data_IF_750293999208
#
_entry.id   IF_750293999208
#
_cell.length_a   1.000
_cell.length_b   1.000
_cell.length_c   1.000
_cell.angle_alpha   90.00
_cell.angle_beta   90.00
_cell.angle_gamma   90.00
#
_symmetry.space_group_name_H-M   'P 1'
#
loop_
_entity.id
_entity.type
_entity.pdbx_description
1 polymer ?
#
# COMPACT_ATOMS: atom_id res chain seq x y z
N UNK A 1 10.29 -55.51 6.65
CA UNK A 1 9.56 -55.49 5.93
C UNK A 1 8.19 -55.54 6.92
N UNK A 2 7.19 -54.66 6.87
CA UNK A 2 5.71 -53.92 7.55
C UNK A 2 6.44 -53.17 8.43
N UNK A 3 5.80 -51.68 7.93
CA UNK A 3 5.74 -50.61 8.67
C UNK A 3 3.77 -50.60 9.04
N UNK A 4 3.84 -50.65 10.19
CA UNK A 4 2.63 -50.71 10.31
C UNK A 4 2.09 -49.02 10.99
N UNK A 5 0.77 -48.31 10.74
CA UNK A 5 0.43 -47.03 11.05
C UNK A 5 0.32 -47.19 12.41
N UNK A 6 0.05 -46.44 13.40
CA UNK A 6 -0.29 -45.42 14.31
C UNK A 6 -0.24 -43.64 14.45
N UNK A 7 -1.09 -43.14 14.54
CA UNK A 7 -2.33 -43.39 15.14
C UNK A 7 -2.54 -41.77 15.56
N UNK A 8 -3.23 -41.04 15.41
CA UNK A 8 -3.18 -40.02 15.29
C UNK A 8 -4.45 -39.67 16.53
N UNK A 9 -3.95 -39.12 18.00
CA UNK A 9 -4.70 -38.62 19.07
C UNK A 9 -3.93 -37.66 20.10
N UNK A 10 -4.00 -36.35 19.74
CA UNK A 10 -4.88 -35.69 21.33
C UNK A 10 -4.36 -34.01 20.92
N UNK A 11 -5.58 -33.63 20.66
CA UNK A 11 -5.66 -31.86 21.00
C UNK A 11 -5.33 -31.54 21.92
N UNK A 12 -4.02 -31.00 22.33
CA UNK A 12 -3.65 -30.20 22.90
C UNK A 12 -3.22 -28.85 22.79
N UNK A 13 -4.27 -27.68 23.32
CA UNK A 13 -3.65 -26.22 23.08
C UNK A 13 -2.51 -26.16 23.01
N UNK A 14 -2.57 -25.33 21.62
CA UNK A 14 -1.21 -24.61 21.08
C UNK A 14 -1.61 -23.07 21.89
N UNK A 15 -1.43 -23.02 23.21
CA UNK A 15 -0.49 -21.64 22.94
C UNK A 15 0.38 -21.48 22.71
N UNK A 16 0.66 -20.74 21.49
CA UNK A 16 1.38 -20.12 20.56
C UNK A 16 1.76 -19.01 21.19
N UNK A 17 2.57 -19.24 22.25
CA UNK A 17 3.47 -17.96 22.81
C UNK A 17 5.13 -18.03 22.22
N UNK A 18 4.66 -16.94 21.03
CA UNK A 18 6.71 -17.03 20.82
C UNK A 18 7.48 -16.58 21.39
N UNK A 19 7.58 -17.03 22.88
CA UNK A 19 9.18 -16.38 23.12
C UNK A 19 10.20 -16.64 22.21
N UNK A 20 10.31 -15.32 21.16
CA UNK A 20 11.57 -14.61 20.52
C UNK A 20 12.66 -14.55 21.75
N UNK A 21 13.78 -15.71 21.58
CA UNK A 21 14.87 -15.41 22.24
C UNK A 21 14.96 -13.56 22.17
N UNK A 22 15.39 -12.64 23.00
CA UNK A 22 15.96 -11.44 22.80
C UNK A 22 17.39 -12.03 22.82
N UNK A 23 18.19 -11.70 21.60
CA UNK A 23 19.83 -11.45 21.95
C UNK A 23 20.22 -11.27 22.91
N UNK A 24 21.03 -11.04 23.37
CA UNK A 24 21.78 -10.80 24.67
C UNK A 24 22.57 -8.98 24.88
N UNK A 25 22.26 -8.85 23.42
CA UNK A 25 22.58 -7.43 23.06
C UNK A 25 21.73 -6.25 23.18
N UNK A 26 22.15 -4.82 23.59
CA UNK A 26 20.77 -3.81 23.58
C UNK A 26 20.91 -3.47 22.03
N UNK A 27 19.81 -3.05 22.01
CA UNK A 27 19.38 -2.70 20.30
C UNK A 27 20.46 -1.50 19.83
N UNK A 28 21.06 -1.57 18.64
CA UNK A 28 21.38 -0.28 17.60
C UNK A 28 20.46 0.34 17.63
N UNK A 29 20.70 1.45 17.96
CA UNK A 29 19.61 2.94 16.92
C UNK A 29 20.67 3.71 16.28
N UNK A 30 19.89 3.84 14.90
CA UNK A 30 20.36 4.66 13.71
C UNK A 30 19.51 5.74 13.26
N UNK A 31 19.72 6.90 12.49
CA UNK A 31 18.68 7.81 12.52
C UNK A 31 18.79 7.99 10.73
N UNK A 32 17.78 8.38 10.05
CA UNK A 32 17.61 8.49 8.24
C UNK A 32 16.87 9.65 7.86
N UNK A 33 16.78 10.74 7.20
CA UNK A 33 16.32 11.51 6.71
C UNK A 33 15.49 11.34 4.99
N UNK A 34 13.85 11.89 5.11
CA UNK A 34 13.67 11.84 4.04
C UNK A 34 12.92 13.00 3.91
N UNK A 35 14.11 14.24 3.31
CA UNK A 35 13.80 15.33 3.44
C UNK A 35 12.70 15.35 1.71
N UNK A 36 11.66 16.97 1.81
CA UNK A 36 11.03 17.47 0.85
C UNK A 36 10.57 18.33 0.95
N UNK A 37 10.17 19.40 -0.15
CA UNK A 37 9.60 20.33 -0.33
C UNK A 37 8.50 20.55 -1.73
N UNK A 38 7.53 20.69 -0.84
CA UNK A 38 5.98 20.59 -1.60
C UNK A 38 5.36 21.75 -2.26
N UNK A 39 4.57 21.60 -3.02
CA UNK A 39 3.41 22.97 -3.35
C UNK A 39 2.32 22.61 -2.42
N UNK A 40 1.45 23.75 -3.47
CA UNK A 40 0.18 23.89 -2.87
C UNK A 40 -0.57 22.88 -2.74
N UNK A 41 -0.19 21.87 -3.72
CA UNK A 41 -1.08 20.81 -3.72
C UNK A 41 -0.74 19.38 -3.79
N UNK A 42 0.65 19.68 -3.11
CA UNK A 42 1.73 18.95 -2.01
C UNK A 42 1.84 17.85 -2.92
N UNK A 43 2.47 18.45 -4.23
CA UNK A 43 3.87 17.46 -5.54
C UNK A 43 4.48 18.15 -4.31
N UNK A 44 5.86 17.07 -4.94
CA UNK A 44 6.83 16.57 -4.22
C UNK A 44 7.37 17.40 -5.65
N UNK A 45 8.39 18.70 -5.39
CA UNK A 45 8.93 19.81 -5.98
C UNK A 45 10.35 19.58 -5.88
N UNK A 46 10.91 18.72 -5.03
CA UNK A 46 12.30 18.68 -4.89
C UNK A 46 12.61 17.73 -3.81
N UNK A 47 13.48 16.80 -3.75
CA UNK A 47 13.73 16.24 -2.47
C UNK A 47 14.63 16.58 -1.51
N UNK A 48 14.85 18.26 -1.13
CA UNK A 48 15.39 18.75 -0.75
C UNK A 48 14.62 19.71 -0.17
N UNK A 49 15.21 20.50 1.29
CA UNK A 49 14.71 21.38 2.02
C UNK A 49 14.89 22.99 1.54
N UNK A 50 13.54 23.25 1.27
CA UNK A 50 14.11 24.83 1.03
C UNK A 50 13.64 25.76 1.85
N UNK A 51 14.26 26.85 2.29
CA UNK A 51 13.22 28.17 3.02
C UNK A 51 11.94 28.59 2.38
N UNK A 52 10.98 28.69 3.36
CA UNK A 52 9.79 28.80 2.60
C UNK A 52 9.88 30.41 2.00
N UNK A 53 9.91 30.70 0.74
CA UNK A 53 9.96 32.05 -0.19
C UNK A 53 9.45 31.93 -1.16
N UNK A 54 9.05 31.01 -1.60
CA UNK A 54 8.11 31.00 -3.14
C UNK A 54 7.57 29.71 -3.62
N UNK A 55 8.38 28.24 -3.08
CA UNK A 55 8.11 27.01 -3.29
C UNK A 55 6.96 26.16 -3.06
N UNK A 56 6.23 26.44 -1.70
CA UNK A 56 5.63 26.04 -0.56
C UNK A 56 6.06 25.46 0.36
N UNK A 57 6.05 24.07 0.92
CA UNK A 57 6.03 23.83 2.06
C UNK A 57 7.16 22.68 2.33
N UNK A 58 7.77 22.99 3.05
CA UNK A 58 9.31 22.13 3.52
C UNK A 58 8.54 21.12 5.00
N UNK A 59 8.79 19.64 4.10
CA UNK A 59 9.05 18.50 5.28
C UNK A 59 10.06 17.78 5.56
N UNK A 60 10.81 17.53 6.52
CA UNK A 60 11.72 16.57 6.81
C UNK A 60 11.18 15.32 7.91
N UNK A 61 11.32 14.36 7.36
CA UNK A 61 10.64 12.68 7.90
C UNK A 61 12.06 12.27 8.51
N UNK A 62 11.93 12.46 10.14
CA UNK A 62 12.88 12.01 10.12
C UNK A 62 12.50 10.53 10.92
N UNK A 63 13.34 9.29 10.47
CA UNK A 63 13.41 8.18 10.88
C UNK A 63 13.85 8.20 11.46
N UNK A 64 13.77 6.94 12.97
CA UNK A 64 14.59 6.41 13.93
C UNK A 64 13.94 5.06 13.23
N UNK A 65 15.12 3.73 13.65
CA UNK A 65 15.09 2.77 13.43
C UNK A 65 16.56 1.94 14.31
N UNK A 66 15.60 0.87 15.09
CA UNK A 66 16.10 -0.38 15.91
C UNK A 66 16.66 -1.50 15.36
N UNK A 67 17.97 -2.24 14.99
CA UNK A 67 18.32 -3.38 14.64
C UNK A 67 17.85 -4.52 15.47
N UNK A 68 17.11 -4.04 16.75
CA UNK A 68 16.76 -5.17 17.40
C UNK A 68 15.45 -5.37 17.96
N UNK A 69 14.22 -5.96 18.21
CA UNK A 69 12.89 -5.72 19.28
C UNK A 69 12.65 -4.94 20.16
N UNK A 70 12.11 -3.90 20.21
CA UNK A 70 11.91 -2.55 21.34
C UNK A 70 10.98 -3.29 22.56
N UNK A 71 11.92 -3.52 23.61
CA UNK A 71 11.22 -3.78 25.32
C UNK A 71 9.86 -3.24 25.06
N UNK A 72 9.59 -4.04 25.86
CA UNK A 72 7.75 -4.03 26.89
C UNK A 72 7.74 -2.40 27.36
N UNK A 73 6.93 -1.67 27.30
CA UNK A 73 7.00 -0.62 27.51
C UNK A 73 7.63 1.17 26.60
N UNK A 74 7.89 0.71 25.58
CA UNK A 74 9.02 1.37 24.52
C UNK A 74 10.21 1.58 25.19
N UNK A 75 10.97 2.24 23.92
CA UNK A 75 12.72 2.50 24.15
C UNK A 75 12.76 3.99 24.50
N UNK A 76 13.05 5.05 25.31
CA UNK A 76 13.55 6.51 25.51
C UNK A 76 14.48 6.45 24.85
N UNK A 77 14.84 7.19 23.59
CA UNK A 77 16.14 7.93 22.59
C UNK A 77 15.87 9.45 22.71
N UNK A 78 17.32 9.19 22.82
CA UNK A 78 17.95 11.29 22.44
C UNK A 78 18.66 10.96 21.56
N UNK A 79 17.77 12.64 20.00
CA UNK A 79 18.27 12.50 18.95
C UNK A 79 18.35 13.72 19.04
N UNK A 80 20.24 13.98 19.02
CA UNK A 80 20.74 15.84 18.90
C UNK A 80 20.94 15.80 17.21
N UNK A 81 21.19 17.18 17.45
CA UNK A 81 21.90 18.17 16.15
C UNK A 81 23.13 18.51 16.53
N UNK A 82 23.64 19.36 15.65
CA UNK A 82 25.03 19.95 15.92
C UNK A 82 24.59 21.76 15.44
N UNK A 83 23.15 21.98 15.71
CA UNK A 83 22.59 23.25 15.80
C UNK A 83 23.09 23.37 17.20
N UNK A 84 22.91 24.99 17.60
CA UNK A 84 22.92 25.71 18.68
C UNK A 84 21.41 24.99 19.27
N UNK A 85 20.72 25.82 18.47
CA UNK A 85 19.18 25.99 18.66
C UNK A 85 18.06 25.08 17.67
N UNK A 86 17.68 23.76 18.18
CA UNK A 86 17.09 23.41 16.67
C UNK A 86 15.17 23.93 16.82
N UNK A 87 15.02 24.69 17.77
CA UNK A 87 14.18 25.37 17.31
C UNK A 87 14.15 26.55 16.23
N UNK A 88 15.48 26.74 15.50
CA UNK A 88 15.58 27.57 14.30
C UNK A 88 15.40 26.12 13.33
N UNK A 89 15.35 25.14 13.25
CA UNK A 89 15.07 24.10 12.16
C UNK A 89 13.75 24.11 12.38
N UNK A 90 12.72 23.41 13.38
CA UNK A 90 11.13 23.11 13.60
C UNK A 90 10.58 24.29 13.80
N UNK A 91 9.33 24.10 13.21
CA UNK A 91 8.62 25.47 13.60
C UNK A 91 8.06 25.54 14.99
N UNK A 92 8.72 26.62 15.53
CA UNK A 92 9.05 26.50 17.11
C UNK A 92 8.05 26.58 18.47
N UNK A 93 7.35 27.60 19.09
CA UNK A 93 6.58 27.52 20.43
C UNK A 93 5.14 26.76 20.29
N UNK A 94 4.94 26.25 18.90
CA UNK A 94 3.61 25.50 18.50
C UNK A 94 4.00 24.00 17.90
N UNK A 95 5.35 23.23 18.19
CA UNK A 95 5.74 21.89 17.73
C UNK A 95 4.61 20.87 17.96
N UNK A 96 3.72 20.36 16.89
CA UNK A 96 2.96 19.05 17.21
C UNK A 96 3.36 18.29 16.22
N UNK A 97 4.61 17.65 16.31
CA UNK A 97 5.28 16.68 15.34
C UNK A 97 3.90 15.35 14.94
N UNK A 98 4.03 14.87 13.72
CA UNK A 98 3.49 13.93 13.20
C UNK A 98 4.45 12.51 13.41
N UNK A 99 4.03 11.89 14.70
CA UNK A 99 4.17 10.45 14.90
C UNK A 99 3.95 8.95 14.10
N UNK A 100 4.40 8.57 13.76
CA UNK A 100 4.24 7.45 13.32
C UNK A 100 5.63 5.86 14.33
N UNK A 101 5.26 5.08 14.91
CA UNK A 101 5.83 4.11 15.65
C UNK A 101 6.22 4.57 17.04
N UNK A 102 5.74 5.44 17.49
CA UNK A 102 6.30 6.16 18.82
C UNK A 102 5.84 7.70 19.30
N UNK A 103 6.40 8.01 20.13
CA UNK A 103 6.12 9.38 20.17
C UNK A 103 7.40 10.47 20.66
N UNK A 104 6.91 11.52 20.04
CA UNK A 104 8.11 12.62 20.92
C UNK A 104 7.59 13.33 22.36
N UNK A 105 8.25 12.72 23.31
CA UNK A 105 8.44 13.52 25.03
C UNK A 105 9.31 14.69 25.12
N UNK A 106 9.46 15.22 24.61
CA UNK A 106 9.87 16.70 24.65
C UNK A 106 11.53 17.31 23.70
N UNK A 107 12.02 17.96 24.11
CA UNK A 107 13.25 18.54 23.39
C UNK A 107 14.81 17.94 24.38
N UNK A 108 16.17 17.67 24.02
CA UNK A 108 17.17 17.38 24.07
C UNK A 108 17.24 18.84 24.53
N UNK A 109 17.83 19.17 25.66
CA UNK A 109 18.62 20.40 25.80
C UNK A 109 20.49 20.46 26.44
N UNK A 110 21.10 21.67 25.72
CA UNK A 110 22.34 21.70 25.94
C UNK A 110 22.40 22.42 27.09
N UNK A 111 24.01 22.40 27.78
CA UNK A 111 24.07 23.04 29.25
C UNK A 111 23.94 24.80 29.22
N UNK A 112 23.35 25.52 27.84
CA UNK A 112 22.99 26.73 28.08
C UNK A 112 21.83 27.26 27.83
N UNK A 113 20.80 25.62 27.93
CA UNK A 113 19.14 25.50 28.56
C UNK A 113 18.28 25.64 26.73
N UNK A 114 19.31 25.71 25.89
CA UNK A 114 18.86 25.77 24.70
C UNK A 114 18.55 24.25 23.86
N UNK A 115 17.33 24.28 23.19
CA UNK A 115 16.67 22.53 22.79
C UNK A 115 17.99 22.44 21.54
N UNK A 116 19.14 20.95 22.07
CA UNK A 116 19.70 21.07 20.78
C UNK A 116 19.27 19.86 20.08
N UNK A 117 18.21 18.87 20.63
CA UNK A 117 17.63 17.73 19.47
C UNK A 117 16.40 17.48 20.04
N UNK A 118 15.36 16.51 20.12
CA UNK A 118 14.30 15.78 20.44
C UNK A 118 14.76 14.39 21.29
N UNK A 119 13.55 14.10 22.32
CA UNK A 119 13.85 13.05 22.83
C UNK A 119 12.44 12.41 22.67
N UNK A 120 12.48 10.96 22.35
CA UNK A 120 11.23 10.38 21.84
C UNK A 120 11.27 8.90 22.29
N UNK A 121 10.35 8.50 22.40
CA UNK A 121 9.91 7.21 22.40
C UNK A 121 9.38 6.32 21.44
N UNK A 122 10.35 5.34 20.99
CA UNK A 122 10.31 3.86 20.24
C UNK A 122 9.20 3.36 21.09
N UNK A 123 8.35 3.00 20.47
CA UNK A 123 7.02 1.77 20.56
C UNK A 123 7.31 0.50 19.52
N UNK A 124 8.06 0.88 18.40
CA UNK A 124 8.43 -0.45 17.32
C UNK A 124 9.76 0.12 16.97
N UNK A 125 10.23 -0.95 16.36
CA UNK A 125 11.30 -0.94 15.87
C UNK A 125 11.53 0.25 14.22
N UNK A 126 10.48 0.33 14.24
CA UNK A 126 10.52 1.66 12.98
C UNK A 126 10.09 2.81 13.91
N UNK A 127 10.29 4.08 13.93
CA UNK A 127 9.72 5.47 14.20
C UNK A 127 9.68 6.61 13.03
N UNK A 128 8.68 6.93 12.46
CA UNK A 128 9.10 8.03 11.74
C UNK A 128 8.26 9.60 12.45
N UNK A 129 8.80 10.93 12.33
CA UNK A 129 8.63 12.09 13.34
C UNK A 129 8.71 13.07 12.25
N UNK A 130 7.45 13.27 11.71
CA UNK A 130 7.33 14.63 10.60
C UNK A 130 7.66 15.81 11.22
N UNK A 131 8.55 16.43 10.37
CA UNK A 131 9.11 17.88 10.87
C UNK A 131 8.28 18.83 9.63
N UNK A 132 7.46 20.06 9.94
CA UNK A 132 7.18 21.06 8.65
C UNK A 132 8.02 21.88 9.45
N UNK A 133 9.03 22.22 8.23
CA UNK A 133 10.23 23.21 9.35
C UNK A 133 10.15 24.58 8.42
N UNK A 134 10.22 25.29 10.01
CA UNK A 134 9.65 26.74 9.91
C UNK A 134 11.23 27.85 9.50
N UNK A 135 11.82 27.44 8.86
CA UNK A 135 13.17 27.78 8.04
C UNK A 135 13.54 28.95 8.25
N UNK A 136 14.06 29.81 8.95
CA UNK A 136 14.97 30.83 9.02
C UNK A 136 16.40 30.20 9.57
N UNK A 137 17.20 29.45 8.85
CA UNK A 137 18.62 29.21 9.80
C UNK A 137 18.73 30.76 9.33
N UNK A 138 19.79 31.27 10.92
CA UNK A 138 20.14 32.55 10.42
C UNK A 138 20.87 32.80 9.73
N UNK A 139 21.84 32.64 8.79
CA UNK A 139 22.84 32.73 7.98
C UNK A 139 22.84 32.04 6.27
N UNK A 140 22.69 33.30 6.06
CA UNK A 140 22.65 33.08 4.35
C UNK A 140 23.76 32.03 3.65
N UNK A 141 22.83 31.17 2.29
CA UNK A 141 23.14 30.22 1.85
C UNK A 141 23.44 28.93 2.48
N UNK A 142 23.58 28.21 1.62
CA UNK A 142 22.67 26.44 1.89
C UNK A 142 23.31 26.35 3.51
N UNK A 143 22.51 25.84 3.81
CA UNK A 143 22.92 24.97 5.47
C UNK A 143 23.00 23.53 5.83
N UNK A 144 23.77 22.84 6.43
CA UNK A 144 23.69 21.89 6.31
C UNK A 144 23.66 21.54 7.74
N UNK A 145 22.51 20.44 8.52
CA UNK A 145 22.18 19.92 9.83
C UNK A 145 22.39 18.79 9.84
N UNK A 146 23.27 18.28 10.96
CA UNK A 146 23.70 17.02 11.45
C UNK A 146 22.63 16.43 12.14
N UNK A 147 21.94 15.37 12.52
CA UNK A 147 21.36 14.37 13.30
C UNK A 147 21.74 13.09 13.54
N UNK A 148 22.25 12.86 15.14
CA UNK A 148 23.06 11.69 15.58
C UNK A 148 22.28 11.25 17.08
N UNK A 149 22.30 9.66 17.22
CA UNK A 149 22.16 9.32 18.44
C UNK A 149 23.00 9.33 19.39
N UNK A 150 22.44 10.05 20.90
CA UNK A 150 22.70 9.82 21.69
C UNK A 150 23.14 8.54 22.42
N UNK A 151 24.01 8.26 23.42
CA UNK A 151 24.32 7.20 23.96
C UNK A 151 23.17 7.39 25.24
N UNK A 152 22.16 6.52 25.27
CA UNK A 152 21.58 6.45 26.52
C UNK A 152 21.02 4.91 26.87
N UNK A 153 20.47 4.76 28.01
CA UNK A 153 19.61 3.52 28.60
C UNK A 153 19.17 2.44 27.86
N UNK A 154 19.86 1.30 27.58
CA UNK A 154 18.87 0.20 26.98
C UNK A 154 19.49 0.13 25.47
N UNK A 155 20.00 0.64 24.87
CA UNK A 155 20.57 1.28 23.93
C UNK A 155 21.94 1.45 23.65
N UNK A 156 22.49 1.44 22.16
CA UNK A 156 23.57 1.76 21.80
C UNK A 156 23.07 2.55 20.56
N UNK A 157 23.80 3.99 20.09
CA UNK A 157 23.75 4.60 19.23
C UNK A 157 24.86 4.14 17.96
N UNK A 158 24.04 3.73 16.86
CA UNK A 158 24.72 3.09 15.38
C UNK A 158 26.40 4.82 15.28
N UNK A 159 26.80 4.69 14.46
CA UNK A 159 27.96 5.07 14.32
C UNK A 159 27.98 5.72 13.00
N UNK A 160 26.38 5.92 12.43
CA UNK A 160 26.13 6.69 11.63
C UNK A 160 25.50 7.55 11.81
N UNK A 161 25.52 8.78 11.09
CA UNK A 161 24.81 9.83 11.50
C UNK A 161 24.14 10.47 10.14
N UNK A 162 22.91 10.91 10.09
CA UNK A 162 22.19 11.43 8.64
C UNK A 162 22.40 13.17 9.02
N UNK A 163 22.69 13.54 7.50
CA UNK A 163 22.57 15.30 7.25
C UNK A 163 21.69 15.25 6.31
N UNK A 164 21.25 16.92 5.91
CA UNK A 164 20.29 17.37 5.24
C UNK A 164 20.77 18.77 5.08
N UNK A 165 20.78 18.92 3.93
CA UNK A 165 20.79 20.75 3.60
C UNK A 165 19.51 21.49 3.76
N UNK A 166 19.69 22.08 4.23
CA UNK A 166 18.73 23.56 3.56
C UNK A 166 19.03 24.32 2.56
N UNK A 167 18.27 24.92 1.10
CA UNK A 167 18.64 26.04 1.06
C UNK A 167 17.88 26.59 1.08
N UNK A 168 18.44 28.44 0.37
CA UNK A 168 17.17 29.41 0.75
C UNK A 168 16.19 29.88 -0.12
N UNK A 169 16.24 29.05 -1.46
CA UNK A 169 15.77 28.94 -1.97
C UNK A 169 15.85 27.86 -3.85
N UNK A 170 15.10 27.82 -4.48
CA UNK A 170 14.95 26.63 -5.07
C UNK A 170 16.17 26.98 -6.17
N UNK A 171 16.19 27.88 -6.65
CA UNK A 171 17.35 28.27 -7.74
C UNK A 171 19.08 28.33 -6.85
N UNK A 172 19.12 27.95 -5.43
CA UNK A 172 20.46 27.16 -4.95
C UNK A 172 20.02 25.74 -4.79
N UNK A 173 19.24 24.66 -5.33
CA UNK A 173 19.13 23.86 -5.01
C UNK A 173 20.27 23.00 -6.52
N UNK A 174 20.68 21.82 -6.19
CA UNK A 174 21.33 21.35 -7.07
C UNK A 174 20.69 20.64 -8.55
N UNK A 175 20.96 21.36 -9.77
CA UNK A 175 20.43 20.18 -10.44
C UNK A 175 20.96 19.05 -11.01
N UNK A 176 20.35 17.59 -10.88
CA UNK A 176 20.64 16.52 -11.21
C UNK A 176 21.42 16.62 -12.77
N UNK A 177 22.51 15.91 -12.88
CA UNK A 177 23.24 16.04 -13.68
C UNK A 177 22.55 14.63 -14.65
N UNK A 178 21.71 13.46 -14.01
CA UNK A 178 21.28 12.36 -14.74
C UNK A 178 20.24 12.44 -13.99
N UNK A 179 19.26 11.40 -14.62
CA UNK A 179 18.15 11.28 -14.15
C UNK A 179 18.14 9.60 -14.06
N UNK A 180 18.17 8.97 -12.67
CA UNK A 180 18.54 7.26 -13.15
C UNK A 180 16.87 6.75 -12.73
N UNK A 181 16.36 6.20 -13.71
CA UNK A 181 14.81 5.24 -13.79
C UNK A 181 14.87 4.42 -12.44
N UNK A 182 13.34 4.41 -12.14
CA UNK A 182 13.29 3.70 -11.00
C UNK A 182 12.19 2.92 -11.64
N UNK A 183 12.11 1.58 -10.84
CA UNK A 183 11.06 0.30 -11.50
C UNK A 183 10.81 -0.26 -10.18
N UNK A 184 9.47 -0.47 -10.50
CA UNK A 184 8.35 -0.95 -9.35
C UNK A 184 7.93 -2.45 -8.95
N UNK A 185 8.00 -3.37 -8.54
CA UNK A 185 7.82 -4.56 -8.69
C UNK A 185 7.35 -5.55 -7.04
N UNK A 186 6.33 -6.26 -7.15
CA UNK A 186 6.50 -7.01 -6.26
C UNK A 186 7.11 -8.87 -6.36
N UNK A 187 7.81 -9.12 -5.22
CA UNK A 187 8.37 -10.68 -4.97
C UNK A 187 7.06 -11.33 -4.58
N UNK A 188 6.53 -12.22 -5.30
CA UNK A 188 5.17 -12.44 -5.08
C UNK A 188 4.14 -12.00 -5.34
N UNK A 189 2.98 -12.90 -5.41
CA UNK A 189 1.58 -11.96 -6.35
C UNK A 189 0.34 -12.45 -5.02
N UNK A 190 0.51 -13.76 -4.60
CA UNK A 190 -0.03 -13.55 -3.16
C UNK A 190 0.15 -13.90 -2.09
N UNK A 191 -0.74 -12.86 -1.03
CA UNK A 191 -0.23 -13.38 0.40
C UNK A 191 -0.94 -13.46 0.90
N UNK A 192 -1.37 -14.36 2.30
CA UNK A 192 -2.24 -14.79 3.38
C UNK A 192 -2.30 -13.91 4.22
N UNK A 193 -2.94 -13.54 5.07
CA UNK A 193 -3.06 -12.72 6.26
C UNK A 193 -2.20 -13.88 7.37
N UNK A 194 -1.40 -13.24 8.15
CA UNK A 194 -1.03 -13.50 8.88
C UNK A 194 -0.14 -14.89 9.05
N UNK A 195 0.15 -15.29 7.90
CA UNK A 195 0.78 -16.53 7.37
C UNK A 195 1.88 -15.95 6.31
N UNK A 196 1.97 -15.05 6.24
CA UNK A 196 3.26 -14.58 5.17
C UNK A 196 3.84 -13.46 4.57
N UNK A 197 4.79 -13.01 4.26
CA UNK A 197 5.27 -11.61 3.82
C UNK A 197 5.40 -11.61 2.28
N UNK A 198 5.16 -10.21 1.92
CA UNK A 198 5.07 -9.88 0.44
C UNK A 198 5.99 -8.65 0.70
N UNK A 199 7.38 -8.59 -0.66
CA UNK A 199 8.45 -8.05 -1.09
C UNK A 199 8.15 -6.82 -1.90
N UNK A 200 7.87 -5.45 -1.58
CA UNK A 200 8.48 -4.71 -2.74
C UNK A 200 9.87 -4.29 -3.06
N UNK A 201 9.69 -4.46 -4.39
CA UNK A 201 10.75 -4.13 -4.70
C UNK A 201 11.08 -3.11 -5.41
N UNK A 202 12.49 -1.77 -5.15
CA UNK A 202 12.63 -0.70 -6.21
C UNK A 202 14.17 -1.37 -7.06
N UNK A 203 14.50 -1.51 -8.18
CA UNK A 203 15.76 -1.19 -8.80
C UNK A 203 15.58 0.42 -9.81
N UNK A 204 16.92 0.78 -8.88
CA UNK A 204 17.29 1.93 -10.31
C UNK A 204 18.04 1.56 -11.61
N UNK A 205 18.01 2.34 -12.61
CA UNK A 205 19.22 1.93 -13.56
C UNK A 205 19.54 3.48 -13.79
N UNK A 206 20.74 3.33 -13.52
CA UNK A 206 21.65 4.94 -13.74
C UNK A 206 22.57 5.31 -12.62
N UNK A 207 22.97 6.59 -12.09
CA UNK A 207 23.49 6.76 -11.19
C UNK A 207 22.98 7.22 -9.65
N UNK A 208 23.01 6.64 -8.65
CA UNK A 208 21.93 6.92 -7.26
C UNK A 208 23.06 8.16 -6.53
N UNK A 209 21.93 9.14 -6.63
CA UNK A 209 23.41 10.87 -6.22
C UNK A 209 23.46 10.25 -4.46
N UNK A 210 24.47 11.44 -4.11
CA UNK A 210 24.99 10.46 -2.58
C UNK A 210 24.10 10.93 -1.73
N UNK A 211 22.76 11.62 -1.83
CA UNK A 211 21.93 11.81 -0.78
C UNK A 211 20.34 10.86 -1.02
N UNK A 212 20.93 10.07 -1.86
CA UNK A 212 19.83 9.09 -1.99
C UNK A 212 18.58 9.29 -3.17
N UNK A 213 17.91 8.86 -3.82
CA UNK A 213 16.58 8.95 -4.47
C UNK A 213 15.20 9.18 -3.72
N UNK A 214 14.72 10.37 -3.33
CA UNK A 214 13.33 9.87 -3.14
C UNK A 214 11.96 9.68 -3.68
N UNK A 215 11.04 9.08 -3.19
CA UNK A 215 10.32 8.22 -4.54
C UNK A 215 9.05 7.99 -3.92
N UNK A 216 7.75 8.72 -4.27
CA UNK A 216 6.60 8.48 -4.03
C UNK A 216 6.00 7.54 -4.79
N UNK A 217 5.08 6.24 -3.28
CA UNK A 217 4.03 5.25 -3.79
C UNK A 217 2.95 5.54 -3.51
N UNK A 218 2.34 5.77 -4.61
CA UNK A 218 0.47 5.63 -4.28
C UNK A 218 -0.37 4.66 -4.20
N UNK A 219 -1.28 4.35 -3.23
CA UNK A 219 -2.23 3.43 -3.68
C UNK A 219 -3.75 3.87 -4.03
N UNK A 220 -4.17 5.37 -3.88
CA UNK A 220 -5.19 6.20 -4.15
C UNK A 220 -6.15 6.25 -3.56
N UNK A 221 -5.70 5.79 -2.28
CA UNK A 221 -7.31 6.08 -1.54
C UNK A 221 -6.78 6.61 -0.09
N UNK A 222 -7.60 6.89 1.36
CA UNK A 222 -7.29 7.27 2.54
C UNK A 222 -6.75 5.79 3.19
N UNK A 223 -5.80 5.96 4.09
CA UNK A 223 -5.67 4.67 4.78
C UNK A 223 -5.35 3.13 4.28
N UNK A 224 -5.06 3.57 2.79
CA UNK A 224 -4.61 2.07 1.80
C UNK A 224 -3.42 1.14 2.46
N UNK A 225 -2.66 2.24 3.39
CA UNK A 225 -1.34 1.26 4.46
C UNK A 225 -2.06 0.52 5.57
N UNK A 226 -2.94 0.61 5.72
CA UNK A 226 -4.07 -0.25 6.74
C UNK A 226 -4.01 -1.46 6.84
N UNK A 227 -3.97 -2.50 5.93
CA UNK A 227 -3.58 -3.87 6.05
C UNK A 227 -2.31 -4.21 6.33
N UNK A 228 -1.44 -3.49 6.38
CA UNK A 228 -0.08 -3.96 6.57
C UNK A 228 0.04 -3.68 7.84
N UNK A 229 1.55 -4.50 8.60
CA UNK A 229 2.25 -4.18 9.59
C UNK A 229 3.76 -3.43 8.99
N UNK A 230 2.86 -2.17 9.00
CA UNK A 230 4.05 -1.37 9.15
C UNK A 230 4.74 -0.88 9.67
N UNK A 231 4.78 -1.63 11.19
CA UNK A 231 5.53 -0.89 11.96
C UNK A 231 7.22 -1.89 12.44
N UNK A 232 6.59 -2.59 12.00
CA UNK A 232 7.69 -4.43 11.68
C UNK A 232 8.20 -4.60 9.77
N UNK A 233 7.91 -3.40 9.37
CA UNK A 233 8.26 -3.57 7.65
C UNK A 233 10.30 -3.46 7.96
N UNK A 234 10.57 -4.34 6.82
CA UNK A 234 12.09 -4.79 6.60
C UNK A 234 12.24 -3.93 5.99
N UNK A 235 13.71 -3.53 5.43
CA UNK A 235 13.98 -2.41 4.98
C UNK A 235 15.11 -2.66 4.06
N UNK A 236 15.66 -2.93 2.94
CA UNK A 236 17.13 -3.01 2.41
C UNK A 236 16.97 -1.78 1.29
N UNK A 237 18.74 -1.37 0.71
CA UNK A 237 18.77 -0.18 0.16
C UNK A 237 18.19 1.00 0.35
N UNK A 238 17.77 0.92 0.93
CA UNK A 238 17.14 2.48 1.48
C UNK A 238 16.87 3.12 2.87
N UNK A 239 15.94 3.82 3.40
CA UNK A 239 15.51 4.69 4.45
C UNK A 239 13.87 3.60 4.91
N UNK A 240 13.61 3.65 5.92
CA UNK A 240 12.45 3.08 6.13
C UNK A 240 11.15 4.57 5.57
N UNK A 241 10.05 3.77 4.80
CA UNK A 241 9.17 4.96 4.52
C UNK A 241 8.65 5.57 5.41
N UNK A 242 8.15 6.78 4.95
CA UNK A 242 7.61 8.04 5.79
C UNK A 242 5.93 7.75 4.67
N UNK A 243 4.91 7.42 5.86
CA UNK A 243 3.78 7.70 5.20
C UNK A 243 3.05 8.77 4.86
N UNK A 244 2.62 8.83 3.60
CA UNK A 244 2.17 10.36 2.98
C UNK A 244 0.74 11.09 4.60
N UNK A 245 0.59 12.54 4.46
CA UNK A 245 -0.29 12.34 5.17
C UNK A 245 -1.62 11.77 5.85
N UNK A 246 -2.01 11.68 4.74
CA UNK A 246 -3.32 10.41 4.63
C UNK A 246 -3.47 8.84 4.71
N UNK A 247 -2.21 8.23 5.00
CA UNK A 247 -1.42 7.15 5.01
C UNK A 247 -2.24 6.14 3.66
N UNK A 248 -2.29 6.81 2.76
CA UNK A 248 -2.71 6.54 1.59
C UNK A 248 -1.34 5.78 0.56
N UNK A 249 -0.35 6.37 0.53
CA UNK A 249 1.13 6.38 -0.22
C UNK A 249 2.14 6.62 1.11
N UNK A 250 3.32 6.33 0.40
CA UNK A 250 4.59 6.58 1.12
C UNK A 250 5.57 7.39 0.16
N UNK A 251 6.59 7.54 1.08
CA UNK A 251 8.37 8.41 0.67
C UNK A 251 9.29 7.06 1.17
N UNK A 252 9.23 6.87 -0.01
CA UNK A 252 10.89 6.48 0.23
C UNK A 252 12.25 6.44 -1.01
N UNK A 253 13.14 6.54 0.51
CA UNK A 253 14.19 6.93 0.19
C UNK A 253 15.66 5.73 -0.66
N UNK A 254 15.81 5.79 -1.64
CA UNK A 254 16.63 4.73 -1.95
C UNK A 254 18.14 5.07 -1.88
N UNK A 255 19.15 4.08 -1.58
CA UNK A 255 20.57 4.44 -1.51
C UNK A 255 21.43 3.18 -2.67
N UNK A 256 20.53 2.62 -2.35
CA UNK A 256 21.30 0.96 -3.09
C UNK A 256 20.27 1.02 -5.04
N UNK A 257 21.43 0.29 -5.73
CA UNK A 257 20.48 0.28 -6.92
C UNK A 257 19.41 -0.92 -7.10
N UNK A 258 19.14 -1.92 -5.56
CA UNK A 258 18.13 -2.85 -5.49
C UNK A 258 17.93 -2.32 -3.69
N UNK A 259 16.65 -1.77 -3.88
CA UNK A 259 16.06 -1.74 -2.70
C UNK A 259 14.74 -2.04 -2.80
N UNK A 260 14.01 -2.84 -1.27
CA UNK A 260 13.01 -3.41 -1.05
C UNK A 260 12.35 -3.22 0.67
N UNK A 261 10.88 -3.22 0.23
CA UNK A 261 10.66 -3.09 1.56
C UNK A 261 9.85 -3.93 1.46
N UNK A 262 9.89 -4.90 2.86
CA UNK A 262 9.29 -6.58 2.81
C UNK A 262 8.13 -6.18 4.28
N UNK A 263 6.72 -6.59 4.12
CA UNK A 263 5.61 -6.24 4.94
C UNK A 263 5.49 -7.23 4.95
N UNK A 264 4.15 -7.81 6.39
CA UNK A 264 3.25 -8.44 6.66
C UNK A 264 1.84 -7.81 6.56
N UNK A 265 0.89 -8.72 6.02
CA UNK A 265 -0.42 -7.93 6.16
C UNK A 265 -1.45 -8.73 7.80
N UNK A 266 -1.45 -7.55 8.03
CA UNK A 266 -2.58 -7.91 9.22
C UNK A 266 -3.67 -8.81 9.48
N UNK A 267 -4.08 -9.53 10.06
CA UNK A 267 -4.85 -10.38 10.43
C UNK A 267 -6.25 -9.63 11.00
N UNK A 268 -7.22 -9.58 10.26
CA UNK A 268 -8.61 -8.95 10.73
C UNK A 268 -9.75 -10.10 10.90
N UNK A 269 -10.84 -9.78 11.36
CA UNK A 269 -12.29 -10.42 11.42
C UNK A 269 -13.12 -10.30 10.83
N UNK A 270 -13.01 -9.72 9.75
CA UNK A 270 -13.77 -10.00 8.23
C UNK A 270 -13.14 -10.79 6.98
N UNK A 271 -14.44 -11.40 6.68
CA UNK A 271 -13.95 -12.14 5.54
C UNK A 271 -14.42 -11.45 4.26
N UNK A 272 -13.13 -11.24 3.42
CA UNK A 272 -13.30 -10.64 2.31
C UNK A 272 -13.09 -10.88 0.99
N UNK A 273 -12.10 -12.27 0.89
CA UNK A 273 -12.19 -13.29 0.03
C UNK A 273 -10.92 -12.93 -0.08
N UNK A 274 -10.42 -12.66 -1.90
CA UNK A 274 -9.42 -11.99 -2.56
C UNK A 274 -9.69 -10.93 -3.01
N UNK A 275 -8.23 -9.79 -2.41
CA UNK A 275 -8.31 -8.60 -2.73
C UNK A 275 -6.91 -8.40 -3.47
N UNK A 276 -7.45 -7.39 -3.96
CA UNK A 276 -5.71 -6.60 -5.18
C UNK A 276 -5.65 -5.30 -4.32
N UNK A 277 -4.62 -5.33 -3.75
CA UNK A 277 -3.60 -4.27 -3.16
C UNK A 277 -2.34 -3.30 -4.34
N UNK A 278 -2.64 -2.48 -5.22
CA UNK A 278 -2.34 -1.77 -6.32
C UNK A 278 -0.93 -0.98 -5.54
N UNK A 279 -0.19 -0.59 -5.76
CA UNK A 279 1.01 0.22 -5.59
C UNK A 279 1.41 1.19 -7.17
N UNK A 280 1.16 2.18 -6.96
CA UNK A 280 1.63 3.23 -8.27
C UNK A 280 3.07 4.20 -7.74
N UNK A 281 4.04 3.84 -8.71
CA UNK A 281 5.11 4.58 -8.30
C UNK A 281 4.83 5.91 -9.07
N UNK A 282 4.56 7.44 -8.34
CA UNK A 282 4.68 7.98 -9.36
C UNK A 282 6.02 8.75 -9.73
N UNK A 283 5.60 9.40 -10.66
CA UNK A 283 6.99 10.81 -11.50
C UNK A 283 7.42 11.23 -10.47
N UNK A 284 8.11 11.77 -10.00
CA UNK A 284 8.30 12.60 -9.20
C UNK A 284 10.27 13.78 -9.14
N UNK A 285 10.78 14.75 -8.71
CA UNK A 285 11.90 15.35 -8.86
C UNK A 285 12.79 14.36 -8.47
N UNK A 286 13.88 13.82 -9.14
CA UNK A 286 15.33 13.86 -9.34
C UNK A 286 15.30 12.33 -9.93
N UNK A 287 14.03 11.74 -10.55
CA UNK A 287 14.19 10.70 -11.08
C UNK A 287 13.47 10.47 -12.27
N UNK A 288 13.19 8.76 -13.68
CA UNK A 288 12.38 9.08 -13.91
C UNK A 288 11.54 7.57 -13.72
N UNK A 289 10.00 7.14 -14.26
CA UNK A 289 9.77 5.92 -13.96
C UNK A 289 9.31 5.11 -15.05
N UNK A 290 10.13 3.38 -14.86
CA UNK A 290 10.28 2.87 -16.34
C UNK A 290 8.97 3.11 -16.61
N UNK A 291 8.59 2.49 -17.70
CA UNK A 291 7.19 3.02 -18.35
C UNK A 291 6.36 1.78 -18.35
N UNK A 292 7.25 0.20 -18.19
CA UNK A 292 6.56 -0.99 -17.88
C UNK A 292 6.34 -1.16 -16.49
N UNK A 293 6.88 -0.87 -15.56
CA UNK A 293 7.25 -1.05 -13.75
C UNK A 293 6.91 0.01 -13.21
N UNK A 294 5.63 1.12 -13.43
CA UNK A 294 5.47 2.02 -12.51
C UNK A 294 4.45 1.51 -11.93
N UNK A 295 3.95 0.49 -11.68
CA UNK A 295 3.03 -0.59 -10.77
C UNK A 295 2.69 -1.26 -11.04
N UNK A 296 3.07 -2.21 -9.47
CA UNK A 296 2.67 -3.39 -9.22
C UNK A 296 1.54 -3.50 -8.06
N UNK A 297 0.69 -4.88 -8.55
CA UNK A 297 -0.10 -5.92 -7.50
C UNK A 297 0.03 -6.58 -6.45
N UNK A 298 -0.21 -6.43 -5.37
CA UNK A 298 -0.04 -7.89 -4.48
C UNK A 298 -1.82 -8.62 -4.28
N UNK A 299 -2.00 -9.18 -4.07
CA UNK A 299 -3.12 -9.72 -4.03
C UNK A 299 -3.12 -10.63 -2.74
N UNK A 300 -4.10 -9.94 -1.62
CA UNK A 300 -4.18 -10.13 -0.58
C UNK A 300 -5.30 -11.50 -0.27
N UNK A 301 -5.40 -12.54 0.97
CA UNK A 301 -6.64 -13.64 1.12
C UNK A 301 -6.82 -13.61 2.33
N UNK A 302 -7.93 -13.77 2.49
CA UNK A 302 -8.06 -14.21 4.12
C UNK A 302 -7.18 -15.48 4.53
N UNK A 303 -7.18 -16.67 4.03
CA UNK A 303 -6.30 -17.67 4.27
C UNK A 303 -6.39 -18.56 2.54
N UNK A 304 -5.63 -19.81 2.67
CA UNK A 304 -5.50 -20.77 1.67
C UNK A 304 -6.90 -20.90 0.34
N UNK A 305 -7.87 -20.95 1.21
CA UNK A 305 -8.79 -21.31 0.31
C UNK A 305 -10.00 -20.10 0.17
N UNK A 306 -9.18 -18.95 0.55
CA UNK A 306 -10.44 -17.70 -0.22
C UNK A 306 -10.96 -17.50 -1.83
N UNK A 307 -11.85 -16.93 -1.98
CA UNK A 307 -12.37 -16.59 -3.24
C UNK A 307 -12.37 -15.90 -3.35
N UNK A 308 -12.07 -15.56 -5.07
CA UNK A 308 -12.47 -13.87 -5.44
C UNK A 308 -13.86 -13.82 -5.29
N UNK A 309 -14.18 -12.33 -4.47
CA UNK A 309 -15.50 -12.30 -4.56
C UNK A 309 -16.41 -11.31 -6.19
N UNK A 310 -17.90 -11.83 -6.20
CA UNK A 310 -18.00 -11.31 -7.86
C UNK A 310 -19.14 -10.03 -7.35
N UNK A 311 -19.20 -8.83 -7.10
CA UNK A 311 -20.23 -7.84 -7.20
C UNK A 311 -20.88 -7.61 -7.78
N UNK A 312 -22.50 -7.27 -7.86
CA UNK A 312 -23.53 -7.21 -8.90
C UNK A 312 -23.97 -5.97 -9.22
N UNK A 313 -24.18 -5.23 -10.03
CA UNK A 313 -25.24 -3.86 -10.24
C UNK A 313 -26.03 -3.91 -10.99
N UNK A 314 -26.82 -3.42 -11.28
CA UNK A 314 -28.11 -3.34 -12.48
C UNK A 314 -28.78 -1.55 -12.14
N UNK A 315 -28.79 -1.33 -13.57
CA UNK A 315 -28.89 0.02 -13.88
C UNK A 315 -29.82 -0.14 -15.37
N UNK A 316 -30.90 0.81 -15.43
CA UNK A 316 -31.83 1.30 -14.29
C UNK A 316 -32.37 0.32 -13.54
N UNK A 317 -32.74 1.37 -12.14
CA UNK A 317 -33.67 0.03 -11.52
C UNK A 317 -35.05 -0.35 -11.99
N UNK A 318 -36.00 0.56 -12.77
CA UNK A 318 -37.09 0.80 -13.82
C UNK A 318 -36.83 0.75 -14.99
N UNK A 319 -37.41 -0.77 -15.95
CA UNK A 319 -37.22 -0.51 -17.07
C UNK A 319 -38.26 -0.20 -18.24
N UNK A 320 -38.80 0.72 -19.00
CA UNK A 320 -39.77 1.14 -19.76
C UNK A 320 -40.11 0.61 -20.78
N UNK A 321 -40.62 0.13 -21.17
CA UNK A 321 -40.61 -0.86 -22.42
C UNK A 321 -40.97 0.46 -23.80
N UNK A 322 -42.24 1.53 -23.25
CA UNK A 322 -42.44 2.45 -24.33
C UNK A 322 -41.21 3.31 -24.89
N UNK A 323 -39.90 3.32 -23.11
CA UNK A 323 -38.91 4.46 -23.68
C UNK A 323 -37.71 4.05 -23.78
N UNK A 324 -37.84 2.13 -24.96
CA UNK A 324 -36.89 1.54 -24.81
C UNK A 324 -35.59 1.71 -24.03
N UNK A 325 -35.95 1.57 -22.48
CA UNK A 325 -34.92 1.36 -21.82
C UNK A 325 -34.22 0.51 -21.57
N UNK A 326 -32.74 0.43 -21.98
CA UNK A 326 -31.58 -0.61 -22.01
C UNK A 326 -31.03 -1.04 -19.77
N UNK A 327 -30.84 -2.28 -20.28
CA UNK A 327 -30.72 -2.89 -18.79
C UNK A 327 -29.45 -3.52 -18.84
N UNK A 328 -28.19 -2.54 -17.62
CA UNK A 328 -27.09 -2.32 -17.81
C UNK A 328 -27.09 -2.77 -16.50
N UNK A 329 -26.30 -4.57 -16.49
CA UNK A 329 -25.46 -5.17 -15.44
C UNK A 329 -24.03 -4.88 -15.42
N UNK A 330 -23.80 -4.47 -14.33
CA UNK A 330 -22.47 -4.96 -13.96
C UNK A 330 -21.86 -5.47 -12.92
N UNK A 331 -20.87 -6.57 -13.15
CA UNK A 331 -20.13 -7.24 -12.55
C UNK A 331 -18.70 -6.84 -12.32
N UNK A 332 -18.40 -6.97 -10.66
CA UNK A 332 -16.88 -6.49 -10.47
C UNK A 332 -16.70 -7.49 -9.61
N UNK A 333 -14.95 -7.76 -10.13
CA UNK A 333 -14.40 -8.85 -9.29
C UNK A 333 -13.29 -8.24 -8.37
N UNK A 334 -13.21 -8.79 -7.04
CA UNK A 334 -12.44 -8.28 -6.20
C UNK A 334 -11.39 -7.80 -6.61
N UNK A 335 -10.87 -9.06 -7.29
CA UNK A 335 -9.20 -9.35 -7.78
C UNK A 335 -9.41 -9.21 -9.37
N UNK A 336 -8.09 -8.97 -10.12
CA UNK A 336 -7.98 -9.95 -11.27
C UNK A 336 -8.44 -11.23 -11.66
N UNK A 337 -8.90 -11.53 -12.73
CA UNK A 337 -9.41 -13.11 -12.71
C UNK A 337 -8.18 -13.77 -12.62
N UNK A 338 -8.09 -14.92 -12.70
CA UNK A 338 -6.96 -16.09 -12.80
C UNK A 338 -6.20 -15.97 -14.99
N UNK A 339 -5.46 -16.17 -15.06
CA UNK A 339 -5.24 -15.95 -16.81
C UNK A 339 -6.53 -17.19 -17.41
N UNK A 340 -6.99 -18.27 -16.88
CA UNK A 340 -7.91 -18.68 -17.72
C UNK A 340 -9.47 -18.09 -17.66
N UNK A 341 -9.23 -17.04 -17.23
CA UNK A 341 -10.89 -15.85 -16.55
C UNK A 341 -11.41 -16.57 -15.40
N UNK A 342 -12.57 -16.39 -15.28
CA UNK A 342 -12.69 -16.96 -13.87
C UNK A 342 -14.74 -16.91 -14.35
N UNK A 343 -15.30 -18.02 -14.41
CA UNK A 343 -16.25 -18.20 -14.99
C UNK A 343 -17.47 -17.52 -13.63
N UNK A 344 -18.55 -16.70 -14.55
CA UNK A 344 -19.42 -16.83 -13.23
C UNK A 344 -21.06 -17.43 -13.60
N UNK A 345 -21.62 -18.32 -12.55
CA UNK A 345 -23.22 -18.29 -13.07
C UNK A 345 -24.07 -17.70 -12.58
N UNK A 346 -24.63 -17.33 -13.31
CA UNK A 346 -25.72 -15.83 -13.37
C UNK A 346 -26.89 -16.10 -13.44
N UNK A 347 -27.71 -16.72 -12.09
CA UNK A 347 -29.50 -16.88 -12.30
C UNK A 347 -30.25 -15.86 -13.18
N UNK A 348 -30.74 -15.94 -14.18
CA UNK A 348 -31.78 -15.03 -14.91
C UNK A 348 -33.24 -15.95 -15.03
N UNK A 349 -34.03 -16.05 -14.22
CA UNK A 349 -35.24 -16.32 -14.29
C UNK A 349 -36.19 -15.82 -15.87
N UNK A 350 -35.95 -14.17 -15.55
CA UNK A 350 -36.81 -13.76 -16.46
C UNK A 350 -35.76 -13.59 -17.79
N UNK A 351 -34.33 -13.96 -18.02
CA UNK A 351 -33.83 -13.61 -19.08
C UNK A 351 -34.37 -13.89 -20.48
N UNK A 352 -35.89 -14.81 -20.43
CA UNK A 352 -36.74 -14.76 -21.65
C UNK A 352 -37.70 -13.49 -21.63
N UNK A 353 -37.62 -12.84 -20.95
CA UNK A 353 -38.33 -11.21 -21.12
C UNK A 353 -37.67 -10.40 -21.94
N UNK A 354 -36.32 -10.60 -22.05
CA UNK A 354 -34.84 -9.67 -22.84
C UNK A 354 -35.07 -9.77 -24.50
N UNK A 355 -34.46 -9.14 -25.17
CA UNK A 355 -33.79 -9.16 -26.35
C UNK A 355 -32.37 -9.94 -26.07
N UNK A 356 -32.06 -11.29 -26.01
CA UNK A 356 -30.96 -11.55 -25.83
C UNK A 356 -30.20 -12.00 -27.00
N UNK A 357 -30.64 -11.31 -28.26
CA UNK A 357 -30.11 -11.66 -29.29
C UNK A 357 -29.21 -10.07 -30.28
N UNK A 358 -30.11 -8.85 -28.93
CA UNK A 358 -29.27 -7.93 -29.02
C UNK A 358 -28.42 -7.66 -27.91
N UNK A 359 -27.80 -8.75 -27.28
CA UNK A 359 -27.23 -8.49 -26.04
C UNK A 359 -25.64 -7.96 -26.60
N UNK A 360 -25.44 -6.54 -25.78
CA UNK A 360 -23.78 -6.09 -26.09
C UNK A 360 -23.24 -6.18 -24.81
N UNK A 361 -21.94 -6.84 -24.43
CA UNK A 361 -20.96 -7.16 -24.13
C UNK A 361 -20.00 -6.36 -23.84
N UNK A 362 -19.31 -5.91 -22.39
CA UNK A 362 -17.85 -5.38 -22.61
C UNK A 362 -16.57 -6.15 -23.35
N UNK A 363 -15.47 -5.71 -23.15
CA UNK A 363 -14.43 -5.97 -23.64
C UNK A 363 -14.29 -7.53 -22.27
N UNK A 364 -13.72 -8.46 -22.93
CA UNK A 364 -13.18 -9.78 -21.88
C UNK A 364 -14.48 -10.64 -20.79
N UNK A 365 -15.44 -9.88 -21.64
CA UNK A 365 -16.58 -11.23 -21.21
C UNK A 365 -17.09 -12.07 -22.71
N UNK A 366 -17.33 -13.31 -22.12
CA UNK A 366 -18.00 -14.11 -23.22
C UNK A 366 -18.95 -14.95 -22.38
N UNK A 367 -20.26 -15.19 -22.81
CA UNK A 367 -21.44 -16.22 -22.88
C UNK A 367 -21.01 -17.77 -23.43
N UNK A 368 -20.60 -18.49 -21.87
CA UNK A 368 -19.94 -19.77 -22.54
C UNK A 368 -20.83 -20.68 -22.46
N UNK A 369 -22.52 -20.92 -21.91
CA UNK A 369 -23.49 -21.78 -21.41
C UNK A 369 -24.41 -21.33 -21.28
N UNK A 370 -25.47 -21.10 -21.76
CA UNK A 370 -27.23 -20.60 -21.59
C UNK A 370 -28.19 -22.03 -21.68
N UNK A 371 -28.84 -21.88 -20.18
CA UNK A 371 -29.53 -22.87 -19.52
C UNK A 371 -30.97 -22.41 -19.35
N UNK A 372 -31.96 -22.89 -19.18
CA UNK A 372 -33.35 -22.33 -18.30
C UNK A 372 -32.92 -21.39 -17.56
N UNK A 373 -33.12 -20.16 -17.34
CA UNK A 373 -33.26 -19.39 -16.51
C UNK A 373 -31.59 -19.18 -15.68
N UNK A 374 -30.28 -19.48 -16.39
CA UNK A 374 -29.36 -19.58 -16.37
C UNK A 374 -28.34 -19.17 -17.19
N UNK A 375 -27.57 -18.27 -17.37
CA UNK A 375 -26.20 -18.48 -18.07
C UNK A 375 -24.93 -18.25 -17.21
N UNK A 376 -23.99 -18.55 -17.97
CA UNK A 376 -22.31 -18.88 -17.67
C UNK A 376 -21.73 -17.55 -18.27
N UNK A 377 -21.03 -16.93 -17.47
CA UNK A 377 -20.01 -16.02 -18.79
C UNK A 377 -18.83 -15.94 -18.03
N UNK A 378 -17.85 -16.34 -18.76
CA UNK A 378 -16.44 -16.26 -18.33
C UNK A 378 -15.72 -14.73 -18.65
N UNK A 379 -15.16 -14.56 -17.70
CA UNK A 379 -14.83 -12.79 -17.35
C UNK A 379 -12.74 -13.29 -17.60
N UNK A 380 -12.74 -12.60 -18.32
CA UNK A 380 -11.06 -12.09 -18.34
C UNK A 380 -10.53 -10.80 -17.83
N UNK A 381 -12.01 -9.88 -17.42
CA UNK A 381 -11.39 -8.88 -16.72
C UNK A 381 -11.85 -8.51 -15.89
N UNK A 382 -11.16 -7.33 -15.30
CA UNK A 382 -12.13 -7.03 -13.07
C UNK A 382 -13.26 -6.75 -13.41
N UNK A 383 -13.80 -6.13 -14.22
CA UNK A 383 -15.10 -5.55 -14.62
C UNK A 383 -15.77 -5.83 -16.17
N UNK A 384 -17.05 -5.95 -15.97
CA UNK A 384 -17.83 -6.27 -17.14
C UNK A 384 -19.04 -5.97 -17.03
N UNK A 385 -19.43 -5.45 -18.11
CA UNK A 385 -20.75 -4.94 -18.46
C UNK A 385 -21.29 -5.75 -19.20
N UNK A 386 -22.85 -5.93 -18.68
CA UNK A 386 -24.06 -6.75 -19.48
C UNK A 386 -25.24 -5.47 -20.21
N UNK A 387 -25.42 -5.62 -21.41
CA UNK A 387 -26.06 -4.50 -21.40
C UNK A 387 -27.60 -5.30 -22.83
N UNK A 388 -28.95 -5.68 -21.90
CA UNK A 388 -29.38 -6.06 -22.63
C UNK A 388 -30.59 -4.78 -22.69
N UNK A 389 -30.94 -4.68 -24.41
CA UNK A 389 -31.69 -3.58 -24.76
C UNK A 389 -33.04 -3.51 -24.49
N UNK A 390 -34.43 -2.76 -24.74
CA UNK A 390 -35.24 -3.03 -24.10
C UNK A 390 -36.21 -4.28 -24.03
N UNK A 391 -37.01 -4.65 -22.83
CA UNK A 391 -37.96 -6.37 -23.51
C UNK A 391 -38.52 -6.18 -24.87
N UNK A 392 -38.70 -7.48 -25.36
CA UNK A 392 -39.47 -7.76 -26.61
C UNK A 392 -40.76 -6.85 -26.59
N UNK A 393 -40.95 -6.52 -27.43
CA UNK A 393 -42.68 -5.18 -27.86
C UNK A 393 -43.38 -6.06 -27.82
N UNK A 394 -44.35 -6.16 -27.49
CA UNK A 394 -45.78 -7.39 -27.38
C UNK A 394 -46.13 -8.10 -28.54
N UNK A 395 -45.75 -7.37 -30.04
CA UNK A 395 -46.02 -7.83 -31.17
C UNK A 395 -44.67 -9.56 -31.37
N UNK A 396 -43.64 -9.36 -30.64
CA UNK A 396 -42.70 -10.85 -30.18
C UNK A 396 -43.54 -11.34 -29.17
N UNK A 397 -44.10 -11.39 -28.49
CA UNK A 397 -44.50 -11.82 -26.88
C UNK A 397 -45.85 -12.84 -27.37
N UNK A 398 -46.07 -12.48 -28.49
CA UNK A 398 -47.42 -13.23 -29.18
C UNK A 398 -47.19 -14.93 -30.02
N UNK A 399 -45.56 -14.54 -29.79
CA UNK A 399 -45.43 -16.05 -30.26
C UNK A 399 -44.91 -17.03 -29.48
N UNK A 400 -44.75 -17.13 -28.45
CA UNK A 400 -44.23 -18.26 -27.43
C UNK A 400 -45.22 -17.40 -26.34
N UNK A 401 -46.09 -18.04 -25.85
CA UNK A 401 -47.36 -17.80 -24.69
C UNK A 401 -47.03 -19.41 -23.55
N UNK A 402 -46.37 -18.93 -22.30
CA UNK A 402 -47.07 -19.83 -20.94
C UNK A 402 -46.81 -18.54 -19.80
N UNK A 403 -48.05 -18.06 -19.14
CA UNK A 403 -47.65 -17.36 -17.95
C UNK A 403 -47.18 -17.63 -16.62
N UNK A 404 -46.54 -17.08 -16.29
CA UNK A 404 -46.15 -17.09 -14.84
C UNK A 404 -45.49 -15.63 -13.97
N UNK A 405 -45.78 -15.14 -12.84
CA UNK A 405 -45.69 -13.99 -12.12
C UNK A 405 -44.25 -13.86 -11.41
N UNK A 406 -43.42 -12.85 -11.20
CA UNK A 406 -43.10 -12.68 -10.47
C UNK A 406 -41.73 -11.75 -10.34
N UNK A 407 -41.05 -10.66 -9.91
CA UNK A 407 -39.82 -9.92 -10.23
C UNK A 407 -39.37 -10.43 -8.53
N UNK A 408 -38.37 -11.12 -8.71
CA UNK A 408 -37.15 -11.15 -7.43
C UNK A 408 -35.72 -12.45 -7.93
N UNK A 409 -34.99 -12.06 -7.33
CA UNK A 409 -33.89 -12.90 -7.34
C UNK A 409 -32.91 -13.28 -8.71
N UNK A 410 -32.11 -12.59 -8.79
CA UNK A 410 -30.78 -12.71 -9.87
C UNK A 410 -29.98 -12.91 -8.75
N UNK A 411 -29.42 -14.72 -8.53
CA UNK A 411 -28.23 -14.91 -7.35
C UNK A 411 -27.27 -15.48 -8.06
N UNK A 412 -26.32 -15.11 -7.54
CA UNK A 412 -25.08 -15.49 -7.99
C UNK A 412 -24.17 -16.53 -7.54
N UNK A 413 -23.61 -17.64 -7.89
CA UNK A 413 -23.45 -18.80 -7.65
C UNK A 413 -21.89 -19.16 -8.13
N UNK A 414 -21.15 -19.14 -7.15
CA UNK A 414 -19.36 -19.49 -7.74
C UNK A 414 -19.57 -20.79 -7.49
N UNK A 415 -18.72 -21.58 -8.84
CA UNK A 415 -18.29 -22.94 -8.99
C UNK A 415 -16.99 -22.70 -9.14
N UNK A 416 -15.91 -23.88 -8.25
CA UNK A 416 -14.56 -23.77 -8.43
C UNK A 416 -14.49 -24.47 -9.55
N UNK A 417 -13.39 -24.28 -10.19
CA UNK A 417 -13.02 -24.69 -11.69
C UNK A 417 -12.74 -26.13 -11.03
N UNK A 418 -13.32 -27.09 -11.74
CA UNK A 418 -12.58 -28.42 -11.70
C UNK A 418 -11.33 -28.69 -11.84
N UNK A 419 -10.63 -28.59 -11.67
CA UNK A 419 -8.95 -29.43 -11.49
C UNK A 419 -9.28 -31.00 -12.05
N UNK A 420 -9.23 -31.31 -13.49
CA UNK A 420 -8.71 -32.39 -13.83
C UNK A 420 -7.82 -33.18 -12.79
N UNK A 421 -8.12 -34.43 -12.04
CA UNK A 421 -7.02 -35.42 -11.72
C UNK A 421 -7.21 -36.40 -12.32
N UNK A 422 -6.65 -36.43 -13.75
CA UNK A 422 -6.14 -37.91 -14.62
C UNK A 422 -5.19 -38.78 -13.82
N UNK A 423 -6.15 -39.22 -12.79
CA UNK A 423 -5.50 -40.84 -12.61
C UNK A 423 -6.16 -41.66 -13.86
N UNK A 424 -5.36 -42.42 -14.20
CA UNK A 424 -5.27 -43.74 -14.84
C UNK A 424 -3.95 -44.34 -15.51
N UNK A 425 -2.91 -44.80 -15.01
CA UNK A 425 -1.70 -45.86 -14.91
C UNK A 425 -0.47 -46.17 -14.57
#
# INVERSE_FOLDING_TARGET
MTIHSVGISQLGNFDYALTVAVGDGQPTISVDLIPGTFDGDGNLVTPHLVESGEAGSSILSLVVQADAPIPEGGLVVNINTDLADITQFIQGSNFIPTTFGGQVLGAVYGDDGKATGIQVRLDNTNMVVNFSTGLGLDAAGPQSVRFFVEPGEGYQPSSEQATVTVYDSLDQVPVATSLPEVSLSFVGSTIFEGLGTATLNFAVEGEIPAEGIVVYVDRGFFGALNDFDLFNARVQGGAFPAPDGQAGGFYFKITEPIASITLEVLVDELQEGIEAATFTLQPGAGYSVAADASRSTLLIADGPNAEIQVSYAASPEVLIETENTASVHTLSLSAPPPAGGLTVTVQAPSLGEFDTAGLVLSSGVTVTDVRLGEFDILLTEQTATLSYPSPMTEWLKVLKRLPLPWWRAMAIRLQPAEMWAASQL
#
